data_IF_868272363089
#
_entry.id   IF_868272363089
#
_cell.length_a   1.000
_cell.length_b   1.000
_cell.length_c   1.000
_cell.angle_alpha   90.00
_cell.angle_beta   90.00
_cell.angle_gamma   90.00
#
_symmetry.space_group_name_H-M   'P 1'
#
loop_
_entity.id
_entity.type
_entity.pdbx_description
1 polymer ?
#
# COMPACT_ATOMS: atom_id res chain seq x y z
N UNK A 1 -40.43 27.58 -58.85
CA UNK A 1 -39.31 26.80 -59.88
C UNK A 1 -38.44 26.73 -60.04
N UNK A 2 -37.70 25.94 -60.28
CA UNK A 2 -36.21 25.04 -60.36
C UNK A 2 -35.45 26.15 -60.97
N UNK A 3 -33.99 25.46 -60.07
CA UNK A 3 -32.88 25.63 -60.15
C UNK A 3 -31.63 24.78 -59.28
N UNK A 4 -31.64 23.76 -59.79
CA UNK A 4 -30.39 22.74 -59.06
C UNK A 4 -29.05 23.82 -59.85
N UNK A 5 -27.89 22.94 -59.04
CA UNK A 5 -26.46 22.99 -59.90
C UNK A 5 -25.77 23.46 -58.52
N UNK A 6 -24.76 23.15 -57.62
CA UNK A 6 -24.07 22.50 -58.67
C UNK A 6 -22.87 21.25 -57.17
N UNK A 7 -22.55 20.33 -57.46
CA UNK A 7 -21.67 19.72 -56.54
C UNK A 7 -20.16 20.14 -56.85
N UNK A 8 -19.98 20.17 -55.59
CA UNK A 8 -18.23 20.28 -55.41
C UNK A 8 -17.61 19.77 -54.48
N UNK A 9 -17.38 18.50 -54.81
CA UNK A 9 -16.85 17.83 -53.32
C UNK A 9 -15.28 18.21 -53.76
N UNK A 10 -14.54 18.62 -52.11
CA UNK A 10 -13.53 18.86 -52.03
C UNK A 10 -13.68 18.87 -50.72
N UNK A 11 -13.09 17.41 -50.14
CA UNK A 11 -11.80 16.62 -50.21
C UNK A 11 -11.06 17.58 -49.22
N UNK A 12 -10.75 17.45 -48.32
CA UNK A 12 -9.33 17.34 -47.10
C UNK A 12 -9.90 17.29 -45.94
N UNK A 13 -9.05 16.03 -44.94
CA UNK A 13 -9.15 15.68 -44.19
C UNK A 13 -7.57 16.34 -43.70
N UNK A 14 -8.18 16.97 -42.29
CA UNK A 14 -7.37 17.49 -41.65
C UNK A 14 -7.44 17.41 -39.50
N UNK A 15 -7.25 16.00 -39.52
CA UNK A 15 -6.82 15.19 -38.35
C UNK A 15 -5.58 15.78 -37.86
N UNK A 16 -6.38 16.24 -36.30
CA UNK A 16 -4.68 16.09 -35.32
C UNK A 16 -4.16 17.96 -35.00
N UNK A 17 -4.79 18.40 -33.79
CA UNK A 17 -4.09 18.92 -33.33
C UNK A 17 -4.99 19.77 -31.57
N UNK A 18 -5.60 18.39 -31.36
CA UNK A 18 -5.37 18.03 -30.10
C UNK A 18 -4.73 17.26 -29.09
N UNK A 19 -3.59 17.77 -29.09
CA UNK A 19 -2.02 17.66 -28.30
C UNK A 19 -2.02 18.95 -27.42
N UNK A 20 -2.78 18.56 -26.24
CA UNK A 20 -2.44 18.30 -25.35
C UNK A 20 -1.32 18.89 -23.96
N UNK A 21 -1.80 20.01 -23.70
CA UNK A 21 -1.35 20.97 -22.55
C UNK A 21 -1.57 20.44 -21.57
N UNK A 22 -1.41 19.37 -21.04
CA UNK A 22 -1.90 18.79 -19.30
C UNK A 22 -0.35 19.47 -18.64
N UNK A 23 -0.71 20.86 -18.19
CA UNK A 23 0.65 21.11 -17.08
C UNK A 23 0.86 20.04 -16.16
N UNK A 24 1.91 19.23 -16.36
CA UNK A 24 1.79 18.47 -14.62
C UNK A 24 2.65 19.50 -14.06
N UNK A 25 2.01 20.04 -13.21
CA UNK A 25 2.26 20.44 -11.69
C UNK A 25 3.30 18.92 -10.96
N UNK A 26 4.18 18.92 -11.23
CA UNK A 26 4.82 18.09 -10.06
C UNK A 26 4.77 18.49 -8.56
N UNK A 27 3.51 17.81 -8.17
CA UNK A 27 3.13 17.76 -6.68
C UNK A 27 4.31 16.73 -6.40
N UNK A 28 4.81 18.03 -4.96
CA UNK A 28 5.64 17.20 -4.52
C UNK A 28 4.92 15.88 -4.05
N UNK A 29 5.89 14.45 -4.50
CA UNK A 29 5.74 13.22 -3.27
C UNK A 29 5.84 13.42 -2.00
N UNK A 30 5.20 13.38 -1.72
CA UNK A 30 4.83 13.95 0.39
C UNK A 30 4.99 11.94 0.22
N UNK A 31 6.83 11.77 0.52
CA UNK A 31 7.30 10.86 1.08
C UNK A 31 6.42 10.84 2.66
N UNK A 32 5.48 10.40 2.88
CA UNK A 32 5.22 9.96 4.18
C UNK A 32 5.64 8.63 4.26
N UNK A 33 7.10 8.48 5.33
CA UNK A 33 8.13 7.32 5.17
C UNK A 33 7.60 6.84 6.87
N UNK A 34 6.80 7.25 7.91
CA UNK A 34 6.11 7.13 8.79
C UNK A 34 4.68 5.62 8.91
N UNK A 35 5.64 4.57 8.92
CA UNK A 35 5.06 3.36 8.57
C UNK A 35 4.21 3.56 10.63
N UNK A 36 2.77 3.81 10.44
CA UNK A 36 2.64 4.07 12.26
C UNK A 36 2.53 2.76 12.64
N UNK A 37 2.74 2.91 14.06
CA UNK A 37 3.08 2.28 14.86
C UNK A 37 1.60 1.88 15.48
N UNK A 38 1.53 0.55 15.31
CA UNK A 38 0.92 -0.90 15.64
C UNK A 38 0.59 -1.08 17.20
N UNK A 39 -0.71 -1.53 17.38
CA UNK A 39 -0.97 -2.54 18.68
C UNK A 39 -1.30 -3.27 18.35
N UNK A 40 -1.34 -5.05 18.66
CA UNK A 40 -1.53 -5.79 18.48
C UNK A 40 -2.00 -6.90 19.11
N UNK A 41 -3.29 -7.16 20.12
CA UNK A 41 -3.69 -8.51 21.00
C UNK A 41 -3.82 -9.98 20.04
N UNK A 42 -2.80 -10.85 20.68
CA UNK A 42 -2.99 -11.57 20.56
C UNK A 42 -2.42 -13.07 20.59
N UNK A 43 -2.46 -14.19 20.21
CA UNK A 43 -1.68 -15.56 20.59
C UNK A 43 -0.09 -15.77 19.90
N UNK A 44 0.88 -15.72 20.44
CA UNK A 44 2.38 -15.76 20.35
C UNK A 44 2.36 -17.56 19.90
N UNK A 45 2.94 -17.57 18.39
CA UNK A 45 3.75 -18.77 18.31
C UNK A 45 4.53 -19.00 17.87
N UNK A 46 5.67 -19.96 18.09
CA UNK A 46 7.13 -20.38 17.49
C UNK A 46 6.93 -21.65 17.13
N UNK A 47 7.46 -21.18 15.67
CA UNK A 47 7.46 -22.46 14.48
C UNK A 47 9.04 -22.68 14.09
N UNK A 48 9.90 -23.05 15.00
CA UNK A 48 11.00 -23.27 14.78
C UNK A 48 11.95 -21.54 14.70
N UNK A 49 12.90 -20.90 13.87
CA UNK A 49 12.87 -19.78 14.28
C UNK A 49 11.95 -18.63 13.93
N UNK A 50 10.63 -18.91 13.08
CA UNK A 50 9.44 -17.95 13.11
C UNK A 50 8.71 -17.62 14.07
N UNK A 51 8.64 -16.28 14.46
CA UNK A 51 7.61 -15.88 15.22
C UNK A 51 6.68 -15.55 14.58
N UNK A 52 5.43 -15.50 15.44
CA UNK A 52 4.49 -14.55 14.73
C UNK A 52 3.37 -14.62 16.05
N UNK A 53 2.21 -13.64 15.91
CA UNK A 53 0.89 -13.50 16.10
C UNK A 53 -0.12 -13.93 15.59
N UNK A 54 -1.04 -14.64 16.39
CA UNK A 54 -2.01 -14.79 15.82
C UNK A 54 -3.13 -13.97 16.75
N UNK A 55 -4.13 -13.13 16.24
CA UNK A 55 -4.77 -11.61 16.12
C UNK A 55 -5.62 -12.21 15.17
N UNK A 56 -7.39 -12.20 16.24
CA UNK A 56 -8.82 -12.36 14.89
C UNK A 56 -8.35 -12.99 13.66
N UNK A 57 -8.24 -13.90 13.79
CA UNK A 57 -8.35 -14.86 12.70
C UNK A 57 -7.09 -14.49 11.67
N UNK A 58 -6.39 -13.83 11.91
CA UNK A 58 -5.01 -13.15 10.92
C UNK A 58 -3.67 -14.03 12.04
N UNK A 59 -2.50 -14.61 10.87
CA UNK A 59 -1.39 -15.04 11.81
C UNK A 59 -0.34 -13.45 11.29
N UNK A 60 0.40 -12.89 11.64
CA UNK A 60 1.33 -12.07 11.50
C UNK A 60 2.57 -12.24 11.83
N UNK A 61 3.92 -12.52 11.11
CA UNK A 61 4.80 -12.20 11.21
C UNK A 61 5.41 -11.35 12.16
N UNK A 62 5.83 -11.46 13.11
CA UNK A 62 6.70 -10.68 14.50
C UNK A 62 8.52 -10.83 14.76
N UNK A 63 8.58 -9.27 14.33
CA UNK A 63 10.34 -10.09 14.53
C UNK A 63 10.62 -8.74 15.92
N UNK A 64 11.89 -9.05 16.78
CA UNK A 64 12.12 -8.50 17.89
C UNK A 64 14.00 -8.05 17.65
N UNK A 65 14.22 -6.96 17.87
CA UNK A 65 15.88 -6.85 17.88
C UNK A 65 16.00 -6.84 19.64
N UNK A 66 15.21 -5.95 20.25
CA UNK A 66 15.59 -5.62 21.50
C UNK A 66 14.53 -6.51 22.93
N UNK A 67 13.59 -7.91 22.60
CA UNK A 67 13.09 -8.37 23.03
C UNK A 67 13.14 -9.65 22.54
N UNK A 68 13.09 -11.29 23.40
CA UNK A 68 13.23 -12.01 23.48
C UNK A 68 11.37 -12.56 23.44
N UNK A 69 11.09 -12.82 22.08
CA UNK A 69 9.26 -12.90 21.85
C UNK A 69 9.55 -14.37 21.98
N UNK A 70 10.54 -15.46 22.06
CA UNK A 70 10.17 -17.40 22.07
C UNK A 70 9.79 -17.04 23.40
N UNK A 71 9.95 -16.19 24.46
CA UNK A 71 10.01 -16.66 26.12
C UNK A 71 8.12 -16.39 26.30
N UNK A 72 7.66 -15.83 24.88
CA UNK A 72 5.96 -15.60 24.91
C UNK A 72 4.93 -16.80 24.14
N UNK A 73 5.80 -17.68 24.23
CA UNK A 73 5.15 -18.80 23.19
C UNK A 73 4.22 -19.24 23.98
N UNK A 74 3.01 -19.35 23.17
CA UNK A 74 1.30 -19.74 23.79
C UNK A 74 0.88 -18.71 24.43
N UNK A 75 1.71 -17.48 24.94
CA UNK A 75 0.80 -16.71 25.54
C UNK A 75 0.09 -15.74 25.05
N UNK A 76 -0.89 -14.79 25.43
CA UNK A 76 -1.94 -14.08 25.09
C UNK A 76 -1.49 -12.74 25.65
N UNK A 77 -0.61 -11.88 24.43
CA UNK A 77 -0.39 -10.55 24.61
C UNK A 77 -0.25 -9.23 23.74
N UNK A 78 -0.50 -8.34 24.37
CA UNK A 78 -0.94 -7.04 23.48
C UNK A 78 1.23 -6.79 23.10
N UNK A 79 1.15 -6.61 22.19
CA UNK A 79 2.41 -5.99 21.13
C UNK A 79 2.77 -4.78 20.41
N UNK A 80 3.60 -3.70 20.75
CA UNK A 80 3.74 -2.87 19.98
C UNK A 80 4.54 -2.47 18.72
N UNK A 81 4.61 -2.03 17.63
CA UNK A 81 5.68 -2.22 16.99
C UNK A 81 5.47 -1.55 15.43
N UNK A 82 6.46 -1.28 14.98
CA UNK A 82 5.81 -1.22 13.44
C UNK A 82 6.35 -1.88 12.21
N UNK A 83 5.54 -1.83 11.18
CA UNK A 83 5.69 -2.84 9.83
C UNK A 83 6.71 -2.54 8.92
N UNK A 84 7.72 -3.19 9.04
CA UNK A 84 8.94 -3.27 7.93
C UNK A 84 8.17 -4.40 6.81
N UNK A 85 7.78 -3.69 5.69
CA UNK A 85 7.27 -4.67 4.48
C UNK A 85 5.79 -5.60 5.24
N UNK A 86 5.97 -7.02 5.15
CA UNK A 86 5.11 -8.20 5.87
C UNK A 86 5.46 -8.44 7.19
N UNK A 87 6.70 -8.06 8.21
CA UNK A 87 7.10 -8.33 9.37
C UNK A 87 6.46 -7.04 10.02
N UNK A 88 6.01 -7.05 11.36
CA UNK A 88 5.85 -6.59 12.87
C UNK A 88 7.22 -6.28 13.17
N UNK A 89 8.11 -5.14 13.44
CA UNK A 89 9.09 -5.28 14.56
C UNK A 89 8.25 -4.77 15.49
N UNK A 90 8.88 -5.53 16.80
CA UNK A 90 7.82 -5.37 18.17
C UNK A 90 9.53 -4.79 18.93
N UNK A 91 8.78 -3.82 19.43
CA UNK A 91 9.52 -2.81 20.34
C UNK A 91 8.88 -2.98 21.77
N UNK A 92 7.47 -3.07 22.08
CA UNK A 92 6.96 -4.04 23.12
C UNK A 92 6.06 -4.64 23.38
N UNK A 93 6.37 -5.34 24.64
CA UNK A 93 5.53 -6.59 25.05
C UNK A 93 4.80 -6.01 26.41
N UNK A 94 3.49 -6.53 26.44
CA UNK A 94 2.27 -6.27 27.71
C UNK A 94 1.57 -7.44 27.68
#
# INVERSE_FOLDING_TARGET
MIKNSDAAAVGLLVCGLLLGGCSLVAQPADVQTESPVQVITGKILVVGDMVSISSSGKVIEIASRKIDLKTYNGKNVTVTGEFSGTTLFVDSVE
#
